data_IF_715067832322
#
_entry.id   IF_715067832322
#
_cell.length_a   1.000
_cell.length_b   1.000
_cell.length_c   1.000
_cell.angle_alpha   90.00
_cell.angle_beta   90.00
_cell.angle_gamma   90.00
#
_symmetry.space_group_name_H-M   'P 1'
#
loop_
_entity.id
_entity.type
_entity.pdbx_description
1 polymer ?
#
# COMPACT_ATOMS: atom_id res chain seq x y z
N UNK A 1 6.72 44.40 40.99
CA UNK A 1 5.83 44.49 40.17
C UNK A 1 5.76 43.30 39.24
N UNK A 2 4.56 42.30 39.50
CA UNK A 2 4.19 41.49 38.48
C UNK A 2 2.65 41.59 37.86
N UNK A 3 2.73 41.60 36.94
CA UNK A 3 1.55 42.23 36.16
C UNK A 3 0.59 40.55 35.83
N UNK A 4 -0.37 40.28 36.20
CA UNK A 4 -1.24 39.31 36.55
C UNK A 4 -1.51 38.85 34.58
N UNK A 5 -0.69 38.21 34.12
CA UNK A 5 -1.47 37.39 32.92
C UNK A 5 -2.66 36.84 33.26
N UNK A 6 -3.53 37.70 32.53
CA UNK A 6 -4.71 37.43 32.05
C UNK A 6 -4.92 36.19 31.38
N UNK A 7 -6.23 34.85 31.68
CA UNK A 7 -6.58 33.74 31.21
C UNK A 7 -6.32 34.11 29.49
N UNK A 8 -5.93 34.16 28.70
CA UNK A 8 -5.74 34.02 26.95
C UNK A 8 -6.60 33.03 26.70
N UNK A 9 -6.41 32.08 26.94
CA UNK A 9 -7.55 30.48 26.67
C UNK A 9 -8.55 30.19 26.57
N UNK A 10 -9.41 31.26 27.10
CA UNK A 10 -10.93 31.27 27.32
C UNK A 10 -11.26 32.50 26.15
N UNK A 11 -10.46 33.10 25.76
CA UNK A 11 -10.85 33.66 24.43
C UNK A 11 -11.59 33.28 22.42
N UNK A 12 -12.83 33.08 22.71
CA UNK A 12 -13.57 32.33 21.81
C UNK A 12 -12.47 32.43 20.38
N UNK A 13 -11.82 33.60 19.87
CA UNK A 13 -11.29 33.85 18.96
C UNK A 13 -9.96 33.20 18.97
N UNK A 14 -9.30 33.23 19.80
CA UNK A 14 -8.25 32.20 20.25
C UNK A 14 -8.29 30.45 19.81
N UNK A 15 -9.22 30.17 20.55
CA UNK A 15 -10.21 28.79 20.00
C UNK A 15 -10.59 28.85 18.98
N UNK A 16 -10.85 30.12 18.14
CA UNK A 16 -11.68 30.17 16.57
C UNK A 16 -10.47 29.60 15.73
N UNK A 17 -9.50 30.71 15.54
CA UNK A 17 -7.88 30.64 15.05
C UNK A 17 -7.31 29.50 15.34
N UNK A 18 -7.49 28.75 16.34
CA UNK A 18 -6.39 27.36 16.50
C UNK A 18 -7.76 26.08 15.75
N UNK A 19 -9.01 26.25 15.89
CA UNK A 19 -9.90 25.32 15.51
C UNK A 19 -9.90 25.32 13.76
N UNK A 20 -9.35 26.94 13.51
CA UNK A 20 -9.31 27.12 11.94
C UNK A 20 -7.63 26.64 11.36
N UNK A 21 -6.57 26.93 11.60
CA UNK A 21 -5.27 26.08 11.75
C UNK A 21 -5.54 24.51 11.49
N UNK A 22 -6.42 24.10 12.55
CA UNK A 22 -6.51 22.83 12.58
C UNK A 22 -7.27 22.10 11.73
N UNK A 23 -8.33 22.91 10.85
CA UNK A 23 -9.00 22.47 9.84
C UNK A 23 -8.08 22.67 8.79
N UNK A 24 -7.67 23.44 8.69
CA UNK A 24 -6.60 23.79 7.79
C UNK A 24 -5.83 22.61 7.17
N UNK A 25 -4.82 22.42 8.37
CA UNK A 25 -4.19 21.19 8.59
C UNK A 25 -4.71 19.84 8.37
N UNK A 26 -5.68 19.54 8.69
CA UNK A 26 -6.18 18.47 8.62
C UNK A 26 -6.74 18.10 6.63
N UNK A 27 -7.56 19.19 6.48
CA UNK A 27 -7.93 19.58 5.12
C UNK A 27 -6.26 18.86 3.64
N UNK A 28 -4.98 19.89 4.35
CA UNK A 28 -4.56 19.77 3.40
C UNK A 28 -3.54 18.00 4.00
N UNK A 29 -3.58 17.74 5.15
CA UNK A 29 -3.15 16.16 5.35
C UNK A 29 -4.31 15.05 4.82
N UNK A 30 -5.43 15.65 4.47
CA UNK A 30 -6.73 14.39 4.06
C UNK A 30 -6.25 14.33 2.55
N UNK A 31 -5.70 15.62 2.22
CA UNK A 31 -5.34 15.78 0.45
C UNK A 31 -4.05 14.79 0.43
N UNK A 32 -3.28 15.08 1.27
CA UNK A 32 -1.75 14.68 1.01
C UNK A 32 -2.23 12.79 1.16
N UNK A 33 -2.80 12.85 2.23
CA UNK A 33 -2.91 10.93 2.59
C UNK A 33 -4.03 10.42 1.34
N UNK A 34 -5.04 11.16 0.54
CA UNK A 34 -5.51 10.69 -0.56
C UNK A 34 -5.05 10.55 -1.55
N UNK A 35 -3.79 11.51 -2.16
CA UNK A 35 -3.15 11.65 -3.17
C UNK A 35 -1.94 10.86 -2.82
N UNK A 36 -1.52 10.43 -1.62
CA UNK A 36 -0.33 9.44 -1.60
C UNK A 36 -1.07 7.90 -1.82
N UNK A 37 -1.99 8.02 -0.57
CA UNK A 37 -3.00 6.14 -0.92
C UNK A 37 -3.44 6.13 -1.73
N UNK A 38 -3.71 6.95 -3.38
CA UNK A 38 -3.50 5.83 -4.46
C UNK A 38 -2.69 5.95 -5.35
N UNK A 39 -1.29 6.43 -4.80
CA UNK A 39 -0.05 5.38 -4.76
C UNK A 39 0.26 4.59 -4.28
N UNK A 40 -0.06 4.66 -3.21
CA UNK A 40 0.32 3.27 -1.86
C UNK A 40 -0.63 2.10 -1.84
N UNK A 41 -1.76 2.18 -2.27
CA UNK A 41 -2.95 1.00 -3.03
C UNK A 41 -1.69 0.72 -3.94
N UNK A 42 -0.68 -0.03 -3.66
CA UNK A 42 -0.25 -0.91 -4.90
C UNK A 42 -1.95 -1.96 -4.80
N UNK A 43 -3.07 -1.64 -5.66
CA UNK A 43 -3.62 -3.10 -6.48
C UNK A 43 -2.29 -3.72 -6.84
N UNK A 44 -1.79 -4.91 -6.70
CA UNK A 44 -0.72 -6.00 -7.35
C UNK A 44 -1.40 -5.23 -8.77
N UNK A 45 -0.19 -5.04 -9.18
CA UNK A 45 -0.81 -3.98 -10.87
C UNK A 45 -1.36 -5.07 -11.99
N UNK A 46 -2.98 -4.73 -12.39
CA UNK A 46 -3.33 -5.97 -12.73
C UNK A 46 -2.39 -6.32 -14.15
N UNK A 47 -1.53 -5.91 -14.48
CA UNK A 47 -0.08 -6.06 -15.02
C UNK A 47 0.34 -7.56 -14.88
N UNK A 48 0.60 -7.70 -13.50
CA UNK A 48 1.59 -8.60 -13.11
C UNK A 48 0.74 -10.03 -12.57
N UNK A 49 -0.51 -9.96 -13.10
CA UNK A 49 -1.25 -11.32 -12.77
C UNK A 49 -1.40 -11.82 -14.18
N UNK A 50 -1.78 -13.59 -14.75
CA UNK A 50 -1.82 -13.92 -15.97
C UNK A 50 -2.27 -12.97 -16.49
N UNK A 51 -2.52 -13.02 -17.85
CA UNK A 51 -2.45 -11.76 -19.27
C UNK A 51 -2.26 -10.08 -18.80
N UNK A 52 -1.67 -9.90 -17.84
CA UNK A 52 -1.29 -8.67 -17.73
C UNK A 52 0.21 -8.55 -18.50
N UNK A 53 1.37 -9.40 -18.69
CA UNK A 53 1.88 -9.27 -19.66
C UNK A 53 1.48 -9.18 -21.34
N UNK A 54 0.60 -9.65 -21.55
CA UNK A 54 0.20 -9.45 -23.14
C UNK A 54 -0.38 -8.51 -23.19
N UNK A 55 -1.38 -7.65 -22.03
CA UNK A 55 -1.87 -6.59 -22.19
C UNK A 55 -0.96 -5.47 -22.37
N UNK A 56 0.33 -5.30 -21.21
CA UNK A 56 1.56 -4.69 -21.40
C UNK A 56 2.27 -4.34 -22.64
N UNK A 57 2.69 -5.70 -23.51
CA UNK A 57 3.36 -5.69 -24.30
C UNK A 57 2.34 -5.25 -26.04
N UNK A 58 0.97 -5.50 -25.79
CA UNK A 58 0.40 -4.54 -26.72
C UNK A 58 0.02 -3.20 -26.43
N UNK A 59 0.32 -2.85 -25.10
CA UNK A 59 0.18 -1.32 -25.01
C UNK A 59 1.34 -1.16 -25.74
N UNK A 60 2.88 -1.35 -25.54
CA UNK A 60 4.41 -0.99 -25.66
C UNK A 60 4.13 -1.08 -27.27
N UNK A 61 3.35 -1.99 -27.99
CA UNK A 61 3.83 -2.40 -29.43
C UNK A 61 3.16 -1.03 -30.11
N UNK A 62 2.12 -0.82 -29.03
CA UNK A 62 1.04 0.40 -30.06
C UNK A 62 1.46 1.51 -29.61
N UNK A 63 1.90 1.93 -28.23
CA UNK A 63 2.13 3.45 -28.08
C UNK A 63 3.80 3.72 -28.63
N UNK A 64 4.58 2.40 -28.46
CA UNK A 64 6.17 2.98 -28.93
C UNK A 64 6.67 3.06 -30.97
N UNK A 65 5.29 2.39 -31.46
CA UNK A 65 5.66 1.83 -32.57
C UNK A 65 6.91 0.67 -33.03
N UNK A 66 6.61 -0.52 -32.28
CA UNK A 66 7.73 -0.81 -31.97
C UNK A 66 7.68 -2.05 -33.60
N UNK A 67 8.91 -2.00 -33.95
CA UNK A 67 9.34 -2.75 -35.05
C UNK A 67 9.09 -4.64 -34.85
N UNK A 68 8.72 -5.46 -35.67
CA UNK A 68 8.40 -6.84 -35.55
C UNK A 68 9.44 -7.16 -34.33
N UNK A 69 11.05 -7.26 -35.13
CA UNK A 69 12.15 -7.51 -34.16
C UNK A 69 12.31 -7.15 -33.12
N UNK A 70 12.16 -5.60 -32.71
CA UNK A 70 11.84 -4.78 -31.07
C UNK A 70 10.56 -5.70 -30.36
N UNK A 71 9.75 -5.84 -31.06
CA UNK A 71 8.37 -6.41 -30.51
C UNK A 71 8.69 -8.06 -29.73
N UNK A 72 9.47 -9.05 -30.50
CA UNK A 72 10.25 -9.93 -30.44
C UNK A 72 10.78 -9.84 -28.91
N UNK A 73 12.10 -8.73 -28.79
CA UNK A 73 13.30 -8.66 -27.71
C UNK A 73 12.49 -7.78 -26.67
N UNK A 74 11.81 -7.51 -26.74
CA UNK A 74 10.55 -6.84 -25.48
C UNK A 74 9.94 -8.19 -24.94
N UNK A 75 9.39 -8.76 -25.66
CA UNK A 75 8.50 -10.02 -25.49
C UNK A 75 9.49 -11.21 -24.46
N UNK A 76 10.67 -11.25 -24.83
CA UNK A 76 12.06 -11.90 -24.14
C UNK A 76 11.83 -11.41 -22.57
N UNK A 77 12.27 -10.05 -23.04
CA UNK A 77 12.76 -9.28 -21.73
C UNK A 77 11.58 -8.85 -20.78
N UNK A 78 9.93 -8.69 -21.23
CA UNK A 78 9.22 -9.20 -20.21
C UNK A 78 8.87 -10.77 -19.68
N UNK A 79 8.88 -11.62 -20.56
CA UNK A 79 9.07 -12.91 -20.03
C UNK A 79 9.80 -13.17 -19.29
N UNK A 80 11.36 -13.13 -19.48
CA UNK A 80 12.40 -13.36 -17.86
C UNK A 80 11.67 -12.56 -16.42
N UNK A 81 11.27 -11.24 -17.01
CA UNK A 81 10.39 -10.32 -15.51
C UNK A 81 9.86 -10.94 -14.57
N UNK A 82 8.44 -11.32 -15.82
CA UNK A 82 7.50 -12.16 -14.84
C UNK A 82 7.72 -13.10 -14.32
N UNK A 83 8.74 -14.29 -14.71
CA UNK A 83 9.01 -15.11 -14.40
C UNK A 83 9.83 -15.55 -13.63
N UNK A 84 10.98 -14.21 -12.86
CA UNK A 84 10.98 -13.66 -11.64
C UNK A 84 10.00 -13.17 -11.17
N UNK A 85 9.39 -12.59 -11.17
CA UNK A 85 8.01 -12.47 -10.30
C UNK A 85 7.42 -13.00 -9.47
N UNK A 86 7.06 -14.37 -10.23
CA UNK A 86 6.43 -15.36 -10.02
C UNK A 86 7.38 -15.81 -9.58
N UNK A 87 8.16 -16.41 -9.71
CA UNK A 87 9.45 -17.05 -8.63
C UNK A 87 9.38 -16.08 -6.96
N UNK A 88 9.65 -14.88 -7.21
CA UNK A 88 9.66 -14.45 -6.13
C UNK A 88 8.34 -14.61 -4.73
N UNK A 89 7.05 -14.33 -5.86
CA UNK A 89 5.89 -14.91 -5.19
C UNK A 89 5.72 -15.90 -4.36
N UNK A 90 6.21 -16.49 -5.17
CA UNK A 90 5.96 -18.28 -4.18
C UNK A 90 7.27 -18.19 -3.41
N UNK A 91 8.27 -17.93 -3.61
CA UNK A 91 9.36 -17.69 -2.28
C UNK A 91 8.82 -16.84 -0.69
N UNK A 92 8.09 -15.77 -1.19
CA UNK A 92 7.70 -14.77 -0.18
C UNK A 92 6.69 -15.60 0.49
N UNK A 93 5.24 -16.48 -0.48
CA UNK A 93 4.31 -16.91 0.51
C UNK A 93 4.62 -17.99 0.74
N UNK A 94 5.72 -18.83 0.95
CA UNK A 94 6.46 -20.18 1.59
C UNK A 94 7.39 -18.99 2.61
N UNK A 95 7.76 -18.01 2.50
CA UNK A 95 8.21 -17.58 3.73
C UNK A 95 7.53 -17.10 4.94
N UNK A 96 6.09 -16.20 4.61
CA UNK A 96 5.02 -16.52 5.07
C UNK A 96 4.31 -17.43 5.90
N UNK A 97 4.33 -18.75 4.86
CA UNK A 97 3.67 -20.10 5.41
C UNK A 97 4.62 -20.18 6.67
N UNK A 98 5.65 -20.62 6.69
CA UNK A 98 6.76 -20.73 7.32
C UNK A 98 7.02 -20.09 8.64
N UNK A 99 7.01 -18.30 8.27
CA UNK A 99 7.06 -17.55 9.82
C UNK A 99 5.80 -17.95 10.34
N UNK A 100 4.26 -17.66 10.19
CA UNK A 100 3.45 -18.40 10.84
C UNK A 100 3.02 -19.62 11.11
N UNK A 101 3.75 -20.37 11.13
CA UNK A 101 4.02 -22.03 11.82
C UNK A 101 4.96 -21.52 12.90
N UNK A 102 5.91 -20.90 12.60
CA UNK A 102 7.02 -20.81 13.64
C UNK A 102 6.23 -19.75 15.05
N UNK A 103 5.25 -18.78 14.51
CA UNK A 103 4.47 -17.93 15.69
C UNK A 103 3.67 -19.18 16.19
N UNK A 104 3.01 -19.78 15.47
CA UNK A 104 2.41 -20.72 15.84
C UNK A 104 2.65 -21.88 16.85
N UNK A 105 3.63 -21.74 17.13
CA UNK A 105 3.96 -23.04 17.87
C UNK A 105 4.86 -22.32 18.99
N UNK A 106 5.38 -21.34 19.09
CA UNK A 106 5.80 -20.39 20.42
C UNK A 106 4.44 -19.86 21.20
N UNK A 107 2.87 -19.62 20.62
CA UNK A 107 1.86 -19.43 21.02
C UNK A 107 1.01 -20.41 22.25
N UNK A 108 -0.08 -20.06 23.07
CA UNK A 108 -0.20 -21.04 23.22
C UNK A 108 -1.85 -20.57 23.14
N UNK A 109 -2.93 -21.52 23.48
CA UNK A 109 -3.91 -22.26 22.68
C UNK A 109 -4.93 -20.59 22.38
N UNK A 110 -5.08 -19.97 23.36
CA UNK A 110 -5.77 -19.01 23.67
C UNK A 110 -4.53 -17.30 22.76
N UNK A 111 -3.43 -17.23 22.74
CA UNK A 111 -3.03 -16.66 21.64
C UNK A 111 -3.20 -16.96 20.41
N UNK A 112 -2.96 -18.18 20.23
CA UNK A 112 -3.12 -18.72 18.54
C UNK A 112 -4.68 -18.61 17.94
N UNK A 113 -5.85 -18.49 19.16
CA UNK A 113 -7.05 -17.95 18.27
C UNK A 113 -6.81 -16.40 18.36
N UNK A 114 -6.40 -16.10 18.66
CA UNK A 114 -6.44 -14.73 18.85
C UNK A 114 -5.48 -14.01 17.47
N UNK A 115 -4.22 -14.99 17.46
CA UNK A 115 -3.21 -14.48 16.07
C UNK A 115 -3.59 -14.89 15.00
N UNK A 116 -5.29 -15.98 14.68
CA UNK A 116 -5.78 -16.23 13.79
C UNK A 116 -6.63 -15.13 13.16
N UNK A 117 -7.44 -14.61 14.38
CA UNK A 117 -8.56 -13.61 13.94
C UNK A 117 -7.90 -12.12 13.23
N UNK A 118 -6.54 -11.85 14.27
CA UNK A 118 -5.80 -11.08 13.71
C UNK A 118 -5.35 -10.80 11.81
N UNK A 119 -4.66 -12.33 11.71
CA UNK A 119 -4.56 -12.47 10.16
C UNK A 119 -5.52 -12.47 9.57
N UNK A 120 -6.53 -13.00 9.81
CA UNK A 120 -8.11 -12.74 8.66
C UNK A 120 -9.08 -11.02 8.51
N UNK A 121 -8.50 -10.74 9.86
CA UNK A 121 -8.84 -9.09 9.56
C UNK A 121 -7.90 -8.22 8.95
N UNK A 122 -6.56 -8.60 8.86
CA UNK A 122 -5.47 -8.36 8.00
C UNK A 122 -5.92 -8.41 6.30
N UNK A 123 -5.83 -9.68 6.45
CA UNK A 123 -6.48 -10.26 4.58
C UNK A 123 -7.64 -9.33 4.20
N UNK A 124 -8.95 -9.27 5.36
CA UNK A 124 -9.94 -8.63 4.69
C UNK A 124 -9.76 -6.80 4.49
N UNK A 125 -9.01 -6.84 5.33
CA UNK A 125 -8.85 -5.19 4.77
C UNK A 125 -8.22 -5.13 3.62
N UNK A 126 -6.59 -5.92 3.05
CA UNK A 126 -6.30 -5.67 2.03
C UNK A 126 -7.34 -6.18 0.74
N UNK A 127 -8.12 -6.87 0.68
CA UNK A 127 -9.53 -7.19 -0.25
C UNK A 127 -10.16 -6.04 -0.75
N UNK A 128 -10.71 -4.92 0.53
CA UNK A 128 -11.61 -3.76 0.45
C UNK A 128 -10.71 -2.80 -0.07
#
# INVERSE_FOLDING_TARGET
>A
MSTPVGCYWRHPRVILSLLLVLLCGAALGALVVSLAGRHWHNPKPAAWREGGKEITLARFKQELDLTPEQTAQLEAVLDDFFAYYHTLQAQLDEVRATGKDRILRILNERQRQKFQRMLNELQERQLR
#
